data_IF_656613795167
#
_entry.id   IF_656613795167
#
_cell.length_a   1.000
_cell.length_b   1.000
_cell.length_c   1.000
_cell.angle_alpha   90.00
_cell.angle_beta   90.00
_cell.angle_gamma   90.00
#
_symmetry.space_group_name_H-M   'P 1'
#
loop_
_entity.id
_entity.type
_entity.pdbx_description
1 polymer ?
#
# COMPACT_ATOMS: atom_id res chain seq x y z
N UNK A 1 -22.52 -30.27 -5.51
CA UNK A 1 -22.18 -29.09 -4.57
C UNK A 1 -20.66 -28.75 -4.24
N UNK A 2 -20.24 -29.03 -6.58
CA UNK A 2 -18.55 -28.34 -6.00
C UNK A 2 -18.44 -26.71 -5.78
N UNK A 3 -19.24 -26.14 -6.52
CA UNK A 3 -18.73 -24.86 -7.12
C UNK A 3 -18.62 -23.81 -5.45
N UNK A 4 -19.71 -23.92 -4.77
CA UNK A 4 -19.63 -23.16 -3.66
C UNK A 4 -17.94 -23.12 -2.96
N UNK A 5 -17.25 -24.69 -2.11
CA UNK A 5 -15.85 -24.41 -2.18
C UNK A 5 -14.65 -23.93 -3.41
N UNK A 6 -15.31 -23.70 -4.65
CA UNK A 6 -14.31 -23.14 -5.37
C UNK A 6 -14.32 -21.74 -5.64
N UNK A 7 -15.27 -21.25 -4.94
CA UNK A 7 -15.82 -19.77 -4.77
C UNK A 7 -15.01 -19.50 -3.70
N UNK A 8 -15.25 -20.04 -2.76
CA UNK A 8 -14.95 -19.66 -0.85
C UNK A 8 -13.12 -19.61 -1.16
N UNK A 9 -12.41 -20.84 -1.78
CA UNK A 9 -11.04 -20.61 -2.17
C UNK A 9 -10.50 -19.80 -3.08
N UNK A 10 -11.12 -19.32 -4.06
CA UNK A 10 -10.80 -18.04 -4.56
C UNK A 10 -10.33 -17.00 -4.31
N UNK A 11 -11.90 -16.48 -3.30
CA UNK A 11 -11.90 -15.53 -2.69
C UNK A 11 -11.11 -15.34 -1.09
N UNK A 12 -10.60 -16.20 -0.82
CA UNK A 12 -9.37 -16.70 0.15
C UNK A 12 -8.37 -16.25 -0.61
N UNK A 13 -7.97 -16.74 -1.32
CA UNK A 13 -6.49 -16.48 -2.08
C UNK A 13 -6.77 -15.15 -2.93
N UNK A 14 -7.33 -15.05 -3.44
CA UNK A 14 -7.80 -13.02 -3.34
C UNK A 14 -7.36 -12.13 -2.36
N UNK A 15 -8.02 -12.10 -1.36
CA UNK A 15 -7.96 -12.06 0.04
C UNK A 15 -6.59 -11.94 0.67
N UNK A 16 -5.90 -12.96 0.41
CA UNK A 16 -4.60 -13.20 0.81
C UNK A 16 -3.29 -12.33 -0.06
N UNK A 17 -3.54 -12.58 -1.56
CA UNK A 17 -2.68 -11.81 -2.12
C UNK A 17 -3.01 -10.62 -2.09
N UNK A 18 -4.04 -9.76 -2.35
CA UNK A 18 -4.21 -8.52 -2.15
C UNK A 18 -4.00 -7.66 -0.56
N UNK A 19 -4.81 -8.56 0.05
CA UNK A 19 -4.08 -8.18 1.93
C UNK A 19 -2.93 -7.82 1.75
N UNK A 20 -1.94 -8.91 1.44
CA UNK A 20 -0.53 -9.05 1.15
C UNK A 20 0.15 -7.62 0.91
N UNK A 21 -0.13 -7.66 -0.72
CA UNK A 21 0.44 -5.81 -1.14
C UNK A 21 0.02 -4.75 -0.54
N UNK A 22 -1.05 -4.66 0.25
CA UNK A 22 -1.52 -3.21 0.70
C UNK A 22 -0.81 -3.12 1.87
N UNK A 23 -0.56 -4.54 3.24
CA UNK A 23 0.06 -4.41 4.08
C UNK A 23 2.11 -4.06 3.62
N UNK A 24 2.45 -4.53 2.45
CA UNK A 24 3.92 -4.20 2.03
C UNK A 24 3.68 -3.02 1.72
N UNK A 25 3.03 -1.87 0.79
CA UNK A 25 2.83 -0.46 0.71
C UNK A 25 2.67 0.38 2.36
N UNK A 26 1.73 -0.41 3.17
CA UNK A 26 1.74 0.56 4.17
C UNK A 26 3.04 0.47 4.85
N UNK A 27 3.71 -0.70 5.12
CA UNK A 27 5.21 -0.79 5.77
C UNK A 27 6.00 -0.09 5.02
N UNK A 28 6.02 0.10 3.58
CA UNK A 28 6.89 1.07 3.03
C UNK A 28 6.95 2.43 3.33
N UNK A 29 5.08 2.78 2.98
CA UNK A 29 4.71 4.06 3.91
C UNK A 29 5.46 4.66 5.37
N UNK A 30 5.65 3.79 6.75
CA UNK A 30 5.83 3.68 7.50
C UNK A 30 7.65 3.77 7.30
N UNK A 31 8.28 3.05 6.90
CA UNK A 31 9.63 2.82 6.85
C UNK A 31 10.02 4.76 6.03
N UNK A 32 9.37 5.11 4.96
CA UNK A 32 9.49 6.41 4.45
C UNK A 32 9.19 7.56 5.57
N UNK A 33 7.99 7.25 6.32
CA UNK A 33 7.96 8.33 7.36
C UNK A 33 9.35 8.31 8.48
N UNK A 34 9.82 7.35 8.62
CA UNK A 34 11.22 7.28 9.73
C UNK A 34 12.05 8.18 9.03
N UNK A 35 12.22 7.89 7.68
CA UNK A 35 13.69 8.19 6.80
C UNK A 35 13.38 9.62 6.43
N UNK A 36 12.25 10.24 6.27
CA UNK A 36 12.00 11.53 6.45
C UNK A 36 12.27 12.51 7.68
N UNK A 37 11.77 11.93 8.92
CA UNK A 37 12.25 11.99 9.71
C UNK A 37 14.11 12.35 10.39
N UNK A 38 14.35 10.79 10.06
CA UNK A 38 16.32 11.16 10.20
C UNK A 38 16.56 12.28 9.27
N UNK A 39 16.71 12.23 7.91
CA UNK A 39 16.66 13.25 7.56
C UNK A 39 16.87 14.66 7.72
N UNK A 40 15.66 15.14 8.12
CA UNK A 40 15.23 16.06 9.20
C UNK A 40 16.32 16.37 10.25
N UNK A 41 16.38 15.82 10.77
CA UNK A 41 17.28 15.46 12.30
C UNK A 41 18.62 16.08 12.08
N UNK A 42 19.16 14.70 11.14
CA UNK A 42 20.85 15.44 10.61
C UNK A 42 20.38 16.80 9.93
N UNK A 43 20.13 17.23 9.30
CA UNK A 43 19.59 18.52 8.69
C UNK A 43 19.94 19.55 9.70
N UNK A 44 18.63 19.22 10.66
CA UNK A 44 18.78 20.08 11.29
C UNK A 44 20.08 20.06 12.67
N UNK A 45 20.79 19.01 12.49
CA UNK A 45 22.00 18.85 13.76
C UNK A 45 23.09 20.13 13.06
N UNK A 46 23.63 19.39 11.63
CA UNK A 46 24.44 20.00 10.72
C UNK A 46 24.37 21.51 10.84
N UNK A 47 23.16 21.90 10.90
CA UNK A 47 23.00 23.87 11.05
C UNK A 47 23.26 23.90 11.98
N UNK A 48 22.89 23.53 13.21
CA UNK A 48 23.49 24.25 14.57
C UNK A 48 25.02 24.11 14.61
N UNK A 49 25.03 22.40 14.26
CA UNK A 49 26.80 22.56 14.57
C UNK A 49 27.50 23.77 13.77
N UNK A 50 27.31 23.98 12.54
CA UNK A 50 28.04 24.80 12.08
C UNK A 50 27.56 26.10 12.38
N UNK A 51 26.59 26.75 13.11
CA UNK A 51 26.52 28.07 13.86
C UNK A 51 27.86 28.25 14.85
N UNK A 52 27.89 27.03 15.71
CA UNK A 52 28.42 26.63 16.82
C UNK A 52 29.88 26.87 16.03
N UNK A 53 30.36 26.48 15.16
CA UNK A 53 31.25 26.21 15.08
C UNK A 53 32.00 27.95 14.16
N UNK A 54 30.87 28.76 13.29
CA UNK A 54 31.24 29.91 13.08
C UNK A 54 31.06 30.89 14.21
N UNK A 55 30.81 31.17 15.50
CA UNK A 55 30.50 31.46 16.84
C UNK A 55 31.51 31.07 17.67
N UNK A 56 32.56 29.67 17.32
CA UNK A 56 33.85 29.63 17.61
C UNK A 56 34.85 30.70 17.76
N UNK A 57 35.51 31.27 18.82
CA UNK A 57 36.75 32.03 18.43
C UNK A 57 38.29 31.59 19.14
N UNK A 58 37.99 30.45 19.67
CA UNK A 58 39.55 29.05 20.08
C UNK A 58 39.40 28.25 18.78
N UNK A 59 40.68 28.97 18.30
CA UNK A 59 41.31 28.55 17.45
C UNK A 59 41.54 26.64 16.93
N UNK A 60 41.83 26.30 18.43
CA UNK A 60 42.06 24.82 18.77
C UNK A 60 40.61 24.34 18.81
N UNK A 61 39.63 24.61 19.17
CA UNK A 61 38.20 24.55 19.50
C UNK A 61 37.67 24.47 17.82
N UNK A 62 37.67 25.46 17.29
CA UNK A 62 37.85 25.27 15.69
C UNK A 62 38.05 24.61 15.10
N UNK A 63 38.99 23.93 15.49
CA UNK A 63 39.71 23.00 14.44
C UNK A 63 39.25 21.44 14.87
N UNK A 64 38.87 21.24 15.66
CA UNK A 64 38.38 19.68 16.54
C UNK A 64 36.50 20.03 15.83
N UNK A 65 35.48 21.40 16.25
CA UNK A 65 34.58 21.20 15.28
C UNK A 65 34.33 21.13 13.72
N UNK A 66 35.61 21.87 13.24
CA UNK A 66 35.74 21.84 11.51
C UNK A 66 35.84 20.48 11.34
N UNK A 67 36.59 19.51 12.24
CA UNK A 67 36.77 17.94 11.96
C UNK A 67 35.66 17.40 11.83
N UNK A 68 34.78 17.35 12.95
CA UNK A 68 32.93 16.89 13.40
C UNK A 68 32.23 17.52 12.53
N UNK A 69 32.36 18.44 11.81
CA UNK A 69 31.31 18.76 10.84
C UNK A 69 31.20 18.43 9.52
N UNK A 70 32.97 17.81 9.23
CA UNK A 70 32.95 16.34 7.78
C UNK A 70 31.92 15.65 8.08
N UNK A 71 32.87 14.83 9.54
CA UNK A 71 32.00 13.59 9.59
C UNK A 71 29.92 13.77 9.43
N UNK A 72 29.49 15.23 10.10
CA UNK A 72 28.26 15.46 9.92
C UNK A 72 27.63 15.74 8.70
N UNK A 73 28.83 16.45 7.78
CA UNK A 73 28.18 16.25 6.38
C UNK A 73 27.65 14.94 5.64
N UNK A 74 28.63 14.53 5.93
CA UNK A 74 28.99 13.16 4.87
C UNK A 74 27.65 12.09 5.97
N UNK A 75 26.90 11.99 7.26
CA UNK A 75 26.01 11.70 7.80
C UNK A 75 24.67 12.37 6.76
N UNK A 76 24.78 13.57 6.95
CA UNK A 76 23.13 14.25 5.83
C UNK A 76 23.20 13.78 4.56
N UNK A 77 24.55 13.78 3.93
CA UNK A 77 24.55 13.28 2.70
C UNK A 77 23.56 11.74 2.61
N UNK A 78 24.45 11.02 3.73
CA UNK A 78 23.77 9.88 3.15
C UNK A 78 22.05 9.34 3.68
N UNK A 79 21.75 10.13 4.79
CA UNK A 79 20.45 10.44 5.66
C UNK A 79 19.24 10.85 4.38
N UNK A 80 20.30 12.06 3.63
CA UNK A 80 19.42 12.60 2.46
C UNK A 80 19.37 11.66 1.38
N UNK A 81 19.82 10.66 0.92
CA UNK A 81 20.07 9.99 -0.21
C UNK A 81 18.92 8.62 0.25
N UNK A 82 19.50 8.21 0.80
CA UNK A 82 18.52 6.89 1.68
C UNK A 82 16.89 7.48 1.68
N UNK A 83 16.54 8.81 2.16
CA UNK A 83 14.99 9.75 2.28
C UNK A 83 14.57 9.24 0.38
N UNK A 84 16.07 9.77 -0.22
CA UNK A 84 15.20 9.96 -1.57
C UNK A 84 15.22 8.32 -2.21
N UNK A 85 15.60 7.61 -2.15
CA UNK A 85 15.68 5.92 -2.81
C UNK A 85 14.31 5.42 -2.03
N UNK A 86 14.03 5.47 -0.70
CA UNK A 86 12.90 5.29 -0.37
C UNK A 86 11.83 5.78 -0.50
N UNK A 87 12.01 6.99 -0.68
CA UNK A 87 10.93 8.10 -1.41
C UNK A 87 9.88 7.50 -2.46
N UNK A 88 11.72 7.19 -3.81
CA UNK A 88 10.80 6.59 -4.75
C UNK A 88 10.17 5.34 -5.14
N UNK A 89 11.41 4.56 -4.25
CA UNK A 89 10.61 2.92 -3.76
C UNK A 89 9.32 2.81 -3.41
N UNK A 90 8.48 4.13 -2.20
CA UNK A 90 7.28 3.99 -1.94
C UNK A 90 6.65 4.50 -2.87
N UNK A 91 6.68 5.16 -4.01
CA UNK A 91 5.20 5.91 -4.85
C UNK A 91 5.59 4.74 -6.26
N UNK A 92 6.87 4.36 -6.45
CA UNK A 92 6.63 3.28 -7.34
C UNK A 92 5.64 2.02 -6.67
N UNK A 93 6.37 1.44 -5.61
CA UNK A 93 5.19 0.31 -5.09
C UNK A 93 3.81 0.99 -4.83
N UNK A 94 3.22 2.17 -4.44
CA UNK A 94 1.96 2.67 -4.24
C UNK A 94 1.27 3.07 -6.14
N UNK A 95 2.19 3.52 -6.56
CA UNK A 95 1.38 3.39 -8.36
C UNK A 95 1.35 1.92 -8.77
N UNK A 96 2.23 1.18 -8.21
CA UNK A 96 2.19 -0.42 -8.55
C UNK A 96 0.55 -0.89 -8.09
N UNK A 97 0.60 -0.79 -6.94
CA UNK A 97 -0.58 -1.20 -6.14
C UNK A 97 -2.09 -0.61 -6.40
N UNK A 98 -1.97 0.99 -7.30
CA UNK A 98 -3.32 1.45 -7.23
C UNK A 98 -3.54 1.10 -8.71
N UNK A 99 -2.42 1.02 -10.11
CA UNK A 99 -2.78 0.00 -11.20
C UNK A 99 -3.15 -1.09 -11.12
N UNK A 100 -2.73 -2.01 -10.17
CA UNK A 100 -3.39 -3.08 -9.90
C UNK A 100 -4.85 -3.47 -9.36
N UNK A 101 -5.21 -1.76 -8.59
CA UNK A 101 -6.77 -1.62 -7.97
C UNK A 101 -7.73 -1.41 -8.98
N UNK A 102 -7.05 -0.42 -10.37
CA UNK A 102 -7.65 -0.14 -11.26
C UNK A 102 -7.68 -1.21 -12.35
N UNK A 103 -7.39 -1.99 -12.67
CA UNK A 103 -7.69 -3.10 -13.37
C UNK A 103 -7.94 -4.34 -12.65
N UNK A 104 -9.50 -4.36 -11.96
CA UNK A 104 -9.87 -5.80 -11.03
C UNK A 104 -9.40 -6.70 -12.57
N UNK A 105 -8.76 -7.57 -12.07
CA UNK A 105 -9.15 -8.97 -12.84
C UNK A 105 -10.26 -9.22 -13.29
N UNK A 106 -10.74 -9.06 -14.37
CA UNK A 106 -11.99 -9.59 -14.54
C UNK A 106 -12.79 -10.91 -13.96
N UNK A 107 -13.18 -10.71 -12.91
CA UNK A 107 -14.37 -11.53 -11.92
C UNK A 107 -15.26 -10.35 -11.79
N UNK A 108 -16.17 -10.19 -13.28
CA UNK A 108 -17.23 -10.23 -13.34
C UNK A 108 -18.28 -11.40 -12.50
N UNK A 109 -18.20 -10.92 -11.05
CA UNK A 109 -19.13 -12.23 -10.55
C UNK A 109 -20.36 -11.72 -10.71
N UNK A 110 -21.41 -12.33 -11.64
CA UNK A 110 -22.28 -12.25 -12.11
C UNK A 110 -22.88 -12.95 -10.98
N UNK A 111 -24.26 -11.72 -10.33
CA UNK A 111 -24.67 -11.53 -9.32
C UNK A 111 -25.72 -13.29 -9.87
N UNK A 112 -25.92 -13.80 -9.15
CA UNK A 112 -26.83 -15.02 -9.34
C UNK A 112 -27.91 -14.59 -8.65
N UNK A 113 -29.32 -13.89 -9.86
CA UNK A 113 -29.99 -13.59 -9.26
C UNK A 113 -30.80 -15.08 -9.16
N UNK A 114 -31.20 -15.21 -7.79
CA UNK A 114 -31.61 -16.00 -6.93
C UNK A 114 -33.38 -16.10 -7.64
N UNK A 115 -34.13 -16.44 -8.65
CA UNK A 115 -35.44 -16.47 -8.97
C UNK A 115 -35.67 -17.75 -8.05
N UNK A 116 -36.43 -16.79 -6.96
CA UNK A 116 -37.18 -17.83 -5.95
C UNK A 116 -38.29 -18.49 -7.00
N UNK A 117 -38.01 -19.21 -7.84
CA UNK A 117 -39.88 -20.20 -8.25
C UNK A 117 -40.27 -20.80 -7.52
N UNK A 118 -41.10 -20.60 -6.70
CA UNK A 118 -41.96 -21.29 -5.56
C UNK A 118 -42.35 -21.99 -6.36
N UNK A 119 -42.20 -22.98 -5.40
CA UNK A 119 -43.48 -24.42 -5.51
C UNK A 119 -44.14 -24.23 -5.30
N UNK A 120 -45.34 -24.28 -5.92
CA UNK A 120 -46.90 -24.63 -5.59
C UNK A 120 -47.00 -26.05 -6.65
N UNK A 121 -46.99 -27.31 -6.27
CA UNK A 121 -46.86 -29.05 -6.87
C UNK A 121 -48.43 -28.91 -7.40
N UNK A 122 -48.27 -29.74 -8.94
CA UNK A 122 -49.27 -30.00 -9.50
C UNK A 122 -51.16 -30.71 -9.19
N UNK A 123 -51.96 -29.92 -9.84
CA UNK A 123 -53.32 -30.67 -9.89
C UNK A 123 -53.43 -30.72 -11.23
N UNK A 124 -53.31 -32.28 -11.64
CA UNK A 124 -54.02 -32.70 -12.97
C UNK A 124 -55.46 -32.83 -12.95
N UNK A 125 -56.08 -32.28 -13.80
CA UNK A 125 -57.71 -32.79 -13.87
C UNK A 125 -58.44 -32.66 -15.30
N UNK A 126 -58.07 -33.71 -15.97
CA UNK A 126 -59.29 -34.22 -17.26
C UNK A 126 -60.13 -33.48 -17.50
N UNK A 127 -60.26 -33.18 -19.13
CA UNK A 127 -61.50 -32.97 -19.21
C UNK A 127 -62.58 -31.91 -19.59
N UNK A 128 -63.03 -31.32 -20.64
CA UNK A 128 -63.92 -31.94 -21.70
C UNK A 128 -64.42 -30.33 -22.05
N UNK A 129 -64.43 -30.20 -23.14
CA UNK A 129 -65.26 -29.20 -24.30
C UNK A 129 -65.10 -28.44 -24.99
N UNK A 130 -64.93 -28.43 -26.17
CA UNK A 130 -65.98 -28.39 -27.75
C UNK A 130 -66.66 -27.19 -27.99
N UNK A 131 -66.56 -27.17 -29.06
CA UNK A 131 -67.13 -25.81 -30.10
C UNK A 131 -66.03 -24.57 -30.17
N UNK A 132 -65.17 -24.04 -31.44
CA UNK A 132 -66.06 -24.00 -32.85
C UNK A 132 -67.16 -23.20 -33.02
N UNK A 133 -67.28 -21.73 -33.19
CA UNK A 133 -68.05 -20.84 -33.97
C UNK A 133 -67.30 -20.16 -34.09
#
# INVERSE_FOLDING_TARGET
>A
MKPALDTLMDRLQATRTEGWQYLEVKQMAEILARHREKARMAVREYRMHKRTQMAEHDAIEKLYLGYEAMFLRDHVRDAVRLYILVNRDFHEAQRSYLEGLKAPHGTVTAKPVIRLEGSNKPESKQNSRKKAA
#
